data_IF_050818401153
#
_entry.id   IF_050818401153
#
_cell.length_a   1.000
_cell.length_b   1.000
_cell.length_c   1.000
_cell.angle_alpha   90.00
_cell.angle_beta   90.00
_cell.angle_gamma   90.00
#
_symmetry.space_group_name_H-M   'P 1'
#
loop_
_entity.id
_entity.type
_entity.pdbx_description
1 polymer ?
#
# COMPACT_ATOMS: atom_id res chain seq x y z
N UNK A 1 -0.54 -10.64 -15.66
CA UNK A 1 -2.03 -10.49 -15.08
C UNK A 1 -1.65 -9.00 -14.12
N UNK A 2 -2.83 -8.30 -13.97
CA UNK A 2 -3.34 -7.48 -12.87
C UNK A 2 -3.58 -8.57 -11.43
N UNK A 3 -3.13 -8.66 -10.34
CA UNK A 3 -3.97 -9.13 -9.49
C UNK A 3 -5.02 -8.84 -9.00
N UNK A 4 -4.19 -7.00 -8.41
CA UNK A 4 -4.85 -5.95 -7.89
C UNK A 4 -6.29 -5.62 -8.56
N UNK A 5 -6.19 -5.31 -9.78
CA UNK A 5 -7.24 -5.68 -10.83
C UNK A 5 -8.12 -6.04 -10.69
N UNK A 6 -8.09 -7.65 -10.61
CA UNK A 6 -8.80 -8.50 -11.04
C UNK A 6 -9.35 -9.01 -9.73
N UNK A 7 -8.83 -9.07 -8.82
CA UNK A 7 -9.47 -8.91 -7.31
C UNK A 7 -10.66 -7.77 -7.27
N UNK A 8 -10.09 -6.47 -7.65
CA UNK A 8 -11.45 -5.55 -7.39
C UNK A 8 -12.26 -6.00 -8.28
N UNK A 9 -12.16 -6.59 -9.55
CA UNK A 9 -13.39 -6.73 -10.37
C UNK A 9 -14.24 -8.19 -9.63
N UNK A 10 -13.73 -8.99 -9.39
CA UNK A 10 -14.45 -10.16 -8.37
C UNK A 10 -14.81 -9.81 -6.87
N UNK A 11 -14.55 -8.93 -6.40
CA UNK A 11 -15.17 -8.51 -5.20
C UNK A 11 -16.48 -7.46 -5.46
N UNK A 12 -16.09 -6.43 -6.16
CA UNK A 12 -17.64 -6.19 -7.26
C UNK A 12 -18.81 -6.83 -7.75
N UNK A 13 -17.90 -7.99 -8.52
CA UNK A 13 -19.04 -8.92 -9.18
C UNK A 13 -19.84 -9.99 -8.19
N UNK A 14 -18.81 -10.29 -6.68
CA UNK A 14 -19.69 -11.13 -6.25
C UNK A 14 -19.19 -10.97 -4.59
N UNK A 15 -19.69 -9.83 -4.03
CA UNK A 15 -18.96 -9.24 -2.34
C UNK A 15 -19.32 -10.54 -1.54
N UNK A 16 -20.10 -10.92 -1.75
CA UNK A 16 -21.01 -12.04 -0.79
C UNK A 16 -20.65 -13.27 -0.35
N UNK A 17 -19.48 -13.64 -1.44
CA UNK A 17 -18.88 -15.04 -1.81
C UNK A 17 -17.55 -15.57 -0.49
N UNK A 18 -17.18 -16.18 0.25
CA UNK A 18 -16.55 -16.25 0.98
C UNK A 18 -14.81 -16.41 0.51
N UNK A 19 -14.64 -16.91 -0.68
CA UNK A 19 -13.40 -16.18 -1.31
C UNK A 19 -13.08 -14.79 -1.69
N UNK A 20 -14.39 -13.87 -1.99
CA UNK A 20 -14.36 -12.25 -1.76
C UNK A 20 -14.08 -11.86 -0.49
N UNK A 21 -14.74 -12.04 0.83
CA UNK A 21 -14.46 -12.33 2.13
C UNK A 21 -12.70 -12.18 2.73
N UNK A 22 -12.28 -13.24 2.27
CA UNK A 22 -11.04 -13.95 2.29
C UNK A 22 -9.92 -12.89 1.80
N UNK A 23 -10.17 -12.39 0.48
CA UNK A 23 -9.19 -12.08 -0.62
C UNK A 23 -9.13 -10.09 0.18
N UNK A 24 -10.09 -9.99 0.42
CA UNK A 24 -10.53 -8.06 1.22
C UNK A 24 -10.12 -8.38 2.37
N UNK A 25 -9.80 -9.25 3.26
CA UNK A 25 -9.30 -9.55 4.72
C UNK A 25 -7.56 -9.32 4.70
N UNK A 26 -7.02 -10.04 3.02
CA UNK A 26 -5.99 -10.14 3.03
C UNK A 26 -5.40 -8.67 2.71
N UNK A 27 -6.09 -8.48 2.00
CA UNK A 27 -5.86 -6.52 1.10
C UNK A 27 -5.79 -5.93 2.25
N UNK A 28 -6.69 -5.73 3.18
CA UNK A 28 -6.56 -4.97 4.45
C UNK A 28 -5.82 -5.32 5.57
N UNK A 29 -5.17 -6.76 5.72
CA UNK A 29 -4.40 -7.10 6.11
C UNK A 29 -2.68 -6.29 5.92
N UNK A 30 -2.23 -7.01 4.38
CA UNK A 30 -1.23 -5.90 3.88
C UNK A 30 -1.06 -4.72 3.31
N UNK A 31 -2.18 -3.50 3.89
CA UNK A 31 -2.24 -2.56 4.23
C UNK A 31 -1.54 -1.63 5.04
N UNK A 32 -2.09 -2.33 6.18
CA UNK A 32 -2.15 -1.93 7.20
C UNK A 32 -0.57 -2.35 8.17
N UNK A 33 -0.12 -1.45 8.43
CA UNK A 33 1.63 -1.25 8.23
C UNK A 33 1.88 -2.35 9.89
N UNK A 34 1.15 -2.07 10.71
CA UNK A 34 1.69 -3.09 11.90
C UNK A 34 0.34 -3.94 12.54
N UNK A 35 -0.72 -3.74 12.66
CA UNK A 35 -1.67 -4.00 13.54
C UNK A 35 -3.11 -5.09 13.00
N UNK A 36 -2.81 -5.51 11.56
CA UNK A 36 -3.48 -5.95 11.36
C UNK A 36 -3.54 -7.71 10.94
N UNK A 37 -4.02 -8.82 11.39
CA UNK A 37 -4.00 -10.04 11.28
C UNK A 37 -4.65 -10.77 10.76
N UNK A 38 -3.94 -11.44 9.69
CA UNK A 38 -4.81 -12.02 8.59
C UNK A 38 -4.44 -13.51 8.95
N UNK A 39 -5.34 -14.50 8.82
CA UNK A 39 -5.32 -15.94 9.69
C UNK A 39 -4.90 -16.85 8.36
N UNK A 40 -3.43 -17.63 8.24
CA UNK A 40 -2.70 -17.86 7.09
C UNK A 40 -3.57 -19.00 6.79
N UNK A 41 -4.12 -19.81 7.46
CA UNK A 41 -5.29 -20.99 7.05
C UNK A 41 -6.25 -21.11 6.16
N UNK A 42 -7.17 -19.44 6.18
CA UNK A 42 -8.03 -19.57 5.62
C UNK A 42 -7.38 -19.51 4.04
N UNK A 43 -6.40 -19.30 3.72
CA UNK A 43 -6.28 -19.34 2.23
C UNK A 43 -5.81 -20.68 1.83
N UNK A 44 -6.20 -21.86 2.85
CA UNK A 44 -6.76 -23.09 2.57
C UNK A 44 -7.97 -23.35 2.12
N UNK A 45 -8.76 -22.35 2.56
CA UNK A 45 -10.24 -22.32 2.13
C UNK A 45 -10.54 -21.95 0.63
N UNK A 46 -9.87 -21.16 0.08
CA UNK A 46 -9.92 -21.04 -1.45
C UNK A 46 -9.56 -21.96 -2.32
N UNK A 47 -10.68 -21.97 -3.35
CA UNK A 47 -10.59 -22.74 -4.62
C UNK A 47 -9.00 -22.30 -5.12
N UNK A 48 -8.69 -23.46 -5.92
CA UNK A 48 -7.42 -23.44 -6.41
C UNK A 48 -6.69 -21.87 -7.51
N UNK A 49 -8.16 -21.33 -8.16
CA UNK A 49 -8.56 -20.27 -8.36
C UNK A 49 -8.06 -18.68 -7.93
N UNK A 50 -9.02 -19.11 -6.18
CA UNK A 50 -8.68 -17.68 -6.17
C UNK A 50 -7.75 -18.00 -5.01
N UNK A 51 -6.91 -19.09 -5.18
CA UNK A 51 -5.44 -19.14 -3.97
C UNK A 51 -4.28 -18.34 -4.93
N UNK A 52 -4.20 -19.06 -6.17
CA UNK A 52 -3.19 -18.53 -7.22
C UNK A 52 -3.34 -17.23 -7.13
N UNK A 53 -4.69 -16.56 -7.27
CA UNK A 53 -5.04 -14.96 -6.81
C UNK A 53 -4.41 -14.47 -6.07
N UNK A 54 -4.38 -14.98 -4.74
CA UNK A 54 -4.01 -14.49 -3.13
C UNK A 54 -2.41 -14.44 -3.13
N UNK A 55 -1.77 -15.86 -4.15
CA UNK A 55 -0.41 -15.42 -4.17
C UNK A 55 0.29 -14.77 -4.84
N UNK A 56 -0.63 -14.33 -6.04
CA UNK A 56 -0.29 -13.17 -6.86
C UNK A 56 -0.49 -11.84 -6.60
N UNK A 57 -1.33 -11.97 -5.41
CA UNK A 57 -1.50 -10.39 -5.01
C UNK A 57 -0.24 -10.18 -3.66
N UNK A 58 0.37 -10.91 -3.02
CA UNK A 58 1.64 -10.78 -2.69
C UNK A 58 2.76 -10.57 -3.13
N UNK A 59 2.68 -11.31 -4.39
CA UNK A 59 3.46 -10.68 -5.22
C UNK A 59 4.06 -9.35 -5.46
N UNK A 60 2.27 -8.61 -6.24
CA UNK A 60 2.22 -7.51 -6.45
C UNK A 60 2.18 -6.77 -5.49
N UNK A 61 1.99 -6.74 -4.18
CA UNK A 61 1.96 -5.77 -3.04
C UNK A 61 3.81 -5.84 -2.35
N UNK A 62 4.09 -6.52 -2.94
CA UNK A 62 5.61 -6.79 -2.68
C UNK A 62 6.61 -5.47 -3.22
N UNK A 63 5.82 -5.71 -4.41
CA UNK A 63 6.62 -4.93 -5.50
C UNK A 63 6.33 -2.98 -5.15
N UNK A 64 4.73 -3.06 -5.36
CA UNK A 64 3.64 -1.54 -4.67
C UNK A 64 4.59 -1.22 -3.69
N UNK A 65 4.76 -1.96 -2.75
CA UNK A 65 5.57 -1.06 -0.95
C UNK A 65 6.85 -0.40 -1.74
N UNK A 66 7.42 -1.11 -2.07
CA UNK A 66 8.86 -0.62 -2.52
C UNK A 66 8.98 0.77 -3.23
N UNK A 67 8.25 0.78 -4.28
CA UNK A 67 7.62 2.04 -4.97
C UNK A 67 7.41 2.84 -4.40
N UNK A 68 6.59 2.79 -3.58
CA UNK A 68 5.27 3.60 -2.89
C UNK A 68 6.30 4.31 -1.16
N UNK A 69 7.27 3.20 -1.31
CA UNK A 69 8.47 4.17 -0.17
C UNK A 69 9.30 4.78 -0.59
N UNK A 70 9.83 4.42 -1.98
CA UNK A 70 10.84 5.43 -2.93
C UNK A 70 10.17 6.94 -2.99
N UNK A 71 9.20 7.27 -3.33
CA UNK A 71 8.03 7.78 -4.11
C UNK A 71 8.15 8.88 -2.90
N UNK A 72 7.63 8.24 -1.60
CA UNK A 72 7.73 9.54 -0.25
C UNK A 72 8.60 10.17 -0.13
N UNK A 73 9.98 8.86 -0.29
CA UNK A 73 11.46 9.58 0.51
C UNK A 73 11.93 10.61 -1.22
N UNK A 74 11.56 10.22 -2.04
CA UNK A 74 11.91 11.09 -3.00
C UNK A 74 10.87 12.97 -2.76
N UNK A 75 9.81 13.05 -2.79
CA UNK A 75 9.03 14.02 -2.01
C UNK A 75 9.39 14.89 -0.87
N UNK A 76 9.92 14.07 0.14
CA UNK A 76 10.61 14.33 1.18
C UNK A 76 12.01 15.17 0.88
N UNK A 77 13.04 14.53 0.00
CA UNK A 77 13.79 14.63 -0.74
C UNK A 77 13.26 16.24 -1.69
N UNK A 78 12.61 16.13 -2.22
CA UNK A 78 12.18 17.79 -3.10
C UNK A 78 12.18 18.88 -2.00
N UNK A 79 11.09 18.40 -0.97
CA UNK A 79 10.56 19.39 -0.22
C UNK A 79 11.93 20.31 0.98
N UNK A 80 12.54 19.91 1.04
CA UNK A 80 14.04 19.78 1.71
C UNK A 80 14.60 20.68 0.83
N UNK A 81 14.93 19.62 -0.46
CA UNK A 81 15.86 20.76 -1.84
C UNK A 81 14.86 22.46 -2.02
N UNK A 82 13.87 21.84 -2.00
CA UNK A 82 12.88 23.37 -2.13
C UNK A 82 12.78 24.56 -1.06
N UNK A 83 13.41 23.96 0.27
CA UNK A 83 13.22 24.97 1.34
C UNK A 83 14.93 25.14 1.84
N UNK A 84 15.75 25.44 0.37
CA UNK A 84 16.59 26.24 0.01
C UNK A 84 17.05 27.35 1.11
N UNK A 85 18.07 28.15 1.55
CA UNK A 85 17.82 29.13 2.14
C UNK A 85 17.77 30.69 2.25
N UNK A 86 16.60 30.85 2.20
CA UNK A 86 15.63 31.98 1.97
C UNK A 86 15.66 32.63 3.62
N UNK A 87 15.64 31.73 4.42
CA UNK A 87 15.22 32.20 5.89
C UNK A 87 16.34 32.86 6.86
N UNK A 88 17.68 32.61 6.49
CA UNK A 88 18.56 33.38 7.32
C UNK A 88 19.24 34.57 7.33
N UNK A 89 18.52 35.74 6.63
CA UNK A 89 19.12 37.09 6.67
C UNK A 89 18.23 38.08 7.12
N UNK A 90 17.20 37.45 8.14
CA UNK A 90 15.74 38.42 8.57
C UNK A 90 15.76 38.42 9.62
N UNK A 91 16.85 38.67 10.80
CA UNK A 91 16.42 39.29 11.68
C UNK A 91 18.46 39.83 11.97
N UNK A 92 18.53 41.10 11.30
CA UNK A 92 19.85 41.86 11.89
C UNK A 92 19.59 43.45 11.28
N UNK A 93 18.62 44.36 11.72
CA UNK A 93 18.49 45.42 11.85
C UNK A 93 18.05 46.09 13.24
N UNK A 94 19.13 46.18 14.69
CA UNK A 94 19.51 47.18 15.66
C UNK A 94 18.34 48.52 15.37
N UNK A 95 18.22 48.86 16.15
CA UNK A 95 16.94 50.50 16.10
C UNK A 95 18.19 51.45 16.27
N UNK A 96 17.70 52.94 15.46
CA UNK A 96 18.13 53.86 15.65
C UNK A 96 16.96 54.86 15.68
#
# INVERSE_FOLDING_TARGET
>A
MNAIKTVRKLLQADPGSDSSKTLASLVLALESESDSHFQLSSLYELDLKNFELAMAILQEWRIDRYFAKKARLLDASKAVHAKGPADLHATDTPAA
#
